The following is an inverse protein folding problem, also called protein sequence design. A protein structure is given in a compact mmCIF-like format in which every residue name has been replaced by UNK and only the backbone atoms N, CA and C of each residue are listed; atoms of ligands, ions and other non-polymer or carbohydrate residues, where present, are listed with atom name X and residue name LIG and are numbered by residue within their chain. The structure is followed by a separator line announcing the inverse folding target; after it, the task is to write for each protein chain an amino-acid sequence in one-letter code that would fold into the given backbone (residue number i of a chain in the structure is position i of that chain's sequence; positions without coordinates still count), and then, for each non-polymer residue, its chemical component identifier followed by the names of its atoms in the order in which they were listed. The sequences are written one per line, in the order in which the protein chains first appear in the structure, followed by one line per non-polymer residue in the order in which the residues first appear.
data_IF_883516951407
#
_entry.id   IF_883516951407
#
_cell.length_a   1.000
_cell.length_b   1.000
_cell.length_c   1.000
_cell.angle_alpha   90.00
_cell.angle_beta   90.00
_cell.angle_gamma   90.00
#
_symmetry.space_group_name_H-M   'P 1'
#
loop_
_entity.id
_entity.type
_entity.pdbx_description
1 polymer ?
#
# COMPACT_ATOMS: atom_id res chain seq x y z
N UNK A 1 15.29 -10.48 -1.57
CA UNK A 1 14.93 -10.69 -0.57
C UNK A 1 16.17 -11.04 0.16
N UNK A 2 15.47 -10.32 1.34
CA UNK A 2 17.24 -10.31 2.50
C UNK A 2 16.66 -11.65 3.42
N UNK A 3 17.81 -12.56 3.56
CA UNK A 3 18.10 -13.73 4.22
C UNK A 3 17.89 -13.34 5.63
N UNK A 4 17.71 -12.24 6.21
CA UNK A 4 18.11 -11.89 7.57
C UNK A 4 17.41 -10.06 7.80
N UNK A 5 16.88 -9.84 9.08
CA UNK A 5 16.78 -8.56 9.21
C UNK A 5 18.34 -7.69 10.10
N UNK A 6 18.63 -6.58 10.16
CA UNK A 6 19.15 -5.81 10.57
C UNK A 6 19.81 -6.40 12.07
N UNK A 7 18.96 -7.24 12.94
CA UNK A 7 19.51 -7.61 14.08
C UNK A 7 19.93 -9.36 13.64
N UNK A 8 19.65 -9.55 12.87
CA UNK A 8 19.96 -11.20 12.34
C UNK A 8 19.05 -12.43 12.79
N UNK A 9 17.93 -11.76 12.25
CA UNK A 9 16.69 -12.87 12.82
C UNK A 9 16.07 -13.03 11.46
N UNK A 10 15.78 -14.20 10.92
CA UNK A 10 15.63 -14.60 9.54
C UNK A 10 14.23 -14.14 9.08
N UNK A 11 14.51 -13.49 8.00
CA UNK A 11 13.10 -13.05 7.57
C UNK A 11 12.46 -14.03 7.09
N UNK A 12 10.70 -14.11 7.22
CA UNK A 12 10.21 -14.71 6.46
C UNK A 12 8.95 -14.08 6.13
N UNK A 13 7.89 -15.14 5.39
CA UNK A 13 6.60 -14.32 5.32
C UNK A 13 5.82 -14.02 6.15
N UNK A 14 4.91 -12.64 5.99
CA UNK A 14 3.95 -12.44 7.03
C UNK A 14 2.86 -11.97 7.12
N UNK A 15 1.43 -12.15 7.05
CA UNK A 15 0.25 -11.85 6.30
C UNK A 15 -0.19 -11.06 7.83
N UNK A 16 -0.50 -10.04 7.23
CA UNK A 16 -0.65 -8.85 8.22
C UNK A 16 -2.23 -8.75 8.26
N UNK A 17 -2.91 -8.89 7.01
CA UNK A 17 -4.55 -8.73 6.89
C UNK A 17 -4.48 -9.95 6.44
N UNK A 18 -5.79 -10.80 6.90
CA UNK A 18 -6.58 -11.87 5.80
C UNK A 18 -8.32 -11.67 5.65
N UNK A 19 -8.66 -11.56 4.46
CA UNK A 19 -9.89 -11.38 4.81
C UNK A 19 -10.72 -10.39 5.34
N UNK A 20 -10.17 -9.23 5.11
CA UNK A 20 -10.08 -8.31 6.41
C UNK A 20 -9.78 -7.86 7.63
N UNK A 21 -9.84 -9.31 8.10
CA UNK A 21 -9.26 -9.56 9.67
C UNK A 21 -7.39 -8.96 10.12
N UNK A 22 -7.23 -8.22 11.06
CA UNK A 22 -6.00 -8.14 11.44
C UNK A 22 -5.48 -9.24 11.64
N UNK A 23 -3.99 -9.81 11.26
CA UNK A 23 -3.75 -11.01 11.94
C UNK A 23 -2.30 -10.67 12.70
N UNK A 24 -1.81 -10.12 12.12
CA UNK A 24 -0.67 -9.88 12.98
C UNK A 24 0.16 -8.69 12.85
N UNK A 25 1.37 -7.89 13.70
CA UNK A 25 2.31 -7.75 13.75
C UNK A 25 3.51 -7.35 13.00
N UNK A 26 4.02 -6.27 12.51
CA UNK A 26 5.31 -6.55 12.34
C UNK A 26 6.33 -6.23 13.45
N UNK A 27 7.20 -6.86 14.21
CA UNK A 27 8.50 -6.61 15.49
C UNK A 27 9.54 -6.90 14.67
N UNK A 28 10.22 -5.88 15.70
CA UNK A 28 12.18 -6.42 15.78
C UNK A 28 11.87 -6.78 17.48
N UNK A 29 13.09 -7.25 17.90
CA UNK A 29 13.63 -7.94 18.67
C UNK A 29 12.94 -6.79 20.47
N UNK A 30 13.32 -5.98 19.64
CA UNK A 30 12.40 -4.79 21.38
C UNK A 30 11.32 -4.67 21.17
N UNK A 31 10.18 -4.69 20.29
CA UNK A 31 8.89 -4.69 20.25
C UNK A 31 8.22 -5.96 20.50
N UNK A 32 8.60 -6.92 19.70
CA UNK A 32 8.49 -9.07 20.36
C UNK A 32 8.67 -8.77 21.71
N UNK A 33 9.71 -8.09 22.16
CA UNK A 33 10.19 -8.53 23.83
C UNK A 33 9.14 -8.09 24.54
N UNK A 34 8.83 -6.49 24.53
CA UNK A 34 7.48 -5.93 25.16
C UNK A 34 6.13 -6.53 24.82
N UNK A 35 5.79 -7.40 23.61
CA UNK A 35 4.58 -7.57 23.49
C UNK A 35 4.31 -9.29 23.59
N UNK A 36 5.73 -10.02 24.53
CA UNK A 36 5.88 -11.41 24.64
C UNK A 36 5.66 -11.98 23.68
N UNK A 37 5.79 -12.08 22.10
CA UNK A 37 6.15 -12.55 21.35
C UNK A 37 7.29 -12.62 20.39
N UNK A 38 7.16 -13.40 19.45
CA UNK A 38 8.83 -13.70 18.61
C UNK A 38 8.78 -12.76 17.63
N UNK A 39 10.24 -11.95 17.46
CA UNK A 39 9.94 -11.36 16.30
C UNK A 39 10.06 -11.91 14.79
N UNK A 40 9.52 -10.62 14.19
CA UNK A 40 9.25 -11.11 12.54
C UNK A 40 10.17 -11.15 11.97
N UNK A 41 11.28 -10.02 11.83
CA UNK A 41 12.40 -10.08 11.24
C UNK A 41 12.31 -8.95 10.25
N UNK A 42 11.49 -7.91 11.56
CA UNK A 42 11.50 -6.65 10.49
C UNK A 42 12.26 -5.73 10.67
N UNK A 43 13.06 -5.65 11.56
CA UNK A 43 14.57 -4.89 12.35
C UNK A 43 14.80 -4.22 10.58
N UNK A 44 14.76 -2.55 10.71
CA UNK A 44 15.92 -1.64 10.15
C UNK A 44 16.40 -0.85 10.83
N UNK A 45 17.60 -0.21 10.13
CA UNK A 45 17.75 0.72 10.04
C UNK A 45 17.90 1.99 8.98
N UNK A 46 17.17 2.87 8.86
CA UNK A 46 17.44 3.65 7.93
C UNK A 46 15.62 4.75 8.41
N UNK A 47 16.51 5.88 7.74
CA UNK A 47 16.37 7.74 8.18
C UNK A 47 15.29 7.76 6.76
N UNK A 48 15.08 8.91 5.89
CA UNK A 48 14.40 9.37 5.40
C UNK A 48 15.01 9.37 3.93
N UNK A 49 16.46 9.41 4.31
CA UNK A 49 17.48 9.30 3.08
C UNK A 49 18.57 8.54 2.98
N UNK A 50 18.94 8.06 4.34
CA UNK A 50 19.71 6.72 4.34
C UNK A 50 20.05 6.42 5.38
N UNK A 51 20.16 4.95 6.32
CA UNK A 51 20.07 4.21 6.92
C UNK A 51 21.58 3.60 7.53
N UNK A 52 22.38 4.13 8.36
CA UNK A 52 24.02 3.44 8.62
C UNK A 52 23.91 2.83 10.32
N UNK A 53 24.50 2.36 10.46
CA UNK A 53 25.35 2.18 12.09
C UNK A 53 24.78 2.69 13.22
N UNK A 54 24.55 3.62 12.81
CA UNK A 54 24.88 4.66 13.89
C UNK A 54 22.63 5.27 13.78
N UNK A 55 22.06 4.37 12.84
CA UNK A 55 20.66 4.83 13.03
C UNK A 55 19.50 4.35 13.46
N UNK A 56 18.84 4.60 14.34
CA UNK A 56 18.45 3.84 15.42
C UNK A 56 17.59 2.77 15.00
N UNK A 57 16.95 1.60 15.41
CA UNK A 57 16.53 0.57 15.01
C UNK A 57 14.96 1.08 14.77
N UNK A 58 14.89 0.34 13.69
CA UNK A 58 13.12 0.92 13.73
C UNK A 58 12.60 -0.71 12.88
N UNK A 59 11.26 -1.00 13.05
CA UNK A 59 10.22 -1.95 12.21
C UNK A 59 10.28 -1.32 11.11
N UNK A 60 10.45 -1.79 10.03
CA UNK A 60 10.34 -1.79 8.86
C UNK A 60 9.65 -3.35 8.00
N UNK A 61 8.48 -2.82 6.61
CA UNK A 61 8.17 -3.98 5.70
C UNK A 61 9.70 -3.42 4.78
N UNK A 62 9.85 -4.85 4.41
CA UNK A 62 10.74 -5.21 3.16
C UNK A 62 10.22 -5.44 1.62
N UNK A 63 9.36 -6.15 1.58
CA UNK A 63 8.46 -6.34 0.79
C UNK A 63 6.95 -6.20 1.09
N UNK A 64 6.40 -5.37 0.71
CA UNK A 64 5.03 -5.02 0.98
C UNK A 64 3.87 -5.28 -0.11
N UNK A 65 2.78 -6.69 0.15
CA UNK A 65 2.27 -7.05 -1.11
C UNK A 65 1.00 -7.27 -0.86
N UNK A 66 -0.24 -6.95 -1.41
CA UNK A 66 -1.44 -6.81 -1.60
C UNK A 66 -1.09 -8.01 -2.77
N UNK A 67 -2.46 -9.12 -2.37
CA UNK A 67 -2.17 -10.44 -2.58
C UNK A 67 -2.83 -10.15 -3.93
N UNK A 68 -3.05 -10.69 -5.16
CA UNK A 68 -3.89 -10.82 -6.30
C UNK A 68 -5.48 -11.36 -6.52
N UNK A 69 -6.45 -10.89 -6.47
CA UNK A 69 -7.28 -11.27 -7.31
C UNK A 69 -7.51 -12.06 -8.16
N UNK A 70 -8.70 -12.57 -9.38
CA UNK A 70 -9.03 -12.51 -10.43
C UNK A 70 -9.17 -12.38 -11.41
N UNK A 71 -10.15 -10.85 -11.04
CA UNK A 71 -10.54 -10.12 -12.27
C UNK A 71 -9.27 -9.35 -12.85
N UNK A 72 -9.06 -9.33 -14.06
CA UNK A 72 -8.28 -8.51 -14.78
C UNK A 72 -8.82 -7.02 -14.74
N UNK A 73 -8.04 -5.93 -14.60
CA UNK A 73 -8.11 -4.78 -14.79
C UNK A 73 -9.01 -4.10 -16.13
N UNK A 74 -8.77 -4.77 -16.88
CA UNK A 74 -10.17 -4.59 -18.29
C UNK A 74 -11.45 -5.02 -17.62
N UNK A 75 -11.01 -6.19 -17.07
CA UNK A 75 -12.71 -6.99 -16.94
C UNK A 75 -13.41 -6.22 -15.88
N UNK A 76 -12.38 -5.61 -15.14
CA UNK A 76 -13.23 -4.70 -13.81
C UNK A 76 -13.65 -3.28 -14.41
N UNK A 77 -12.62 -2.69 -15.67
CA UNK A 77 -13.20 -1.58 -16.12
C UNK A 77 -14.68 -1.67 -17.03
N UNK A 78 -14.48 -2.84 -17.42
CA UNK A 78 -15.78 -2.84 -18.26
C UNK A 78 -17.26 -3.11 -17.32
N UNK A 79 -17.10 -3.93 -16.36
CA UNK A 79 -17.85 -4.18 -15.30
C UNK A 79 -18.57 -3.07 -14.54
N UNK A 80 -17.98 -2.22 -14.78
CA UNK A 80 -18.27 -0.26 -14.12
C UNK A 80 -18.91 0.41 -15.07
N UNK A 81 -20.38 0.82 -14.76
CA UNK A 81 -21.34 1.51 -15.35
C UNK A 81 -20.46 3.04 -15.12
N UNK A 82 -20.33 3.55 -13.69
CA UNK A 82 -19.76 4.92 -13.99
C UNK A 82 -18.77 4.95 -12.91
N UNK A 83 -17.48 4.67 -13.40
CA UNK A 83 -16.63 4.61 -12.11
C UNK A 83 -15.06 5.86 -12.81
N UNK A 84 -14.25 6.42 -11.73
CA UNK A 84 -13.41 6.93 -11.94
C UNK A 84 -12.07 6.24 -11.81
N UNK A 85 -10.93 6.11 -13.04
CA UNK A 85 -9.38 4.90 -12.86
C UNK A 85 -8.27 5.98 -12.38
N UNK A 86 -7.90 5.93 -11.46
CA UNK A 86 -7.01 6.66 -10.54
C UNK A 86 -5.73 6.44 -11.23
N UNK A 87 -5.04 6.71 -11.99
CA UNK A 87 -3.90 5.66 -12.69
C UNK A 87 -2.33 6.20 -12.03
N UNK A 88 -2.43 7.63 -11.25
CA UNK A 88 -1.20 8.38 -10.73
C UNK A 88 -1.55 9.33 -9.69
N UNK A 89 -0.96 9.08 -8.64
CA UNK A 89 -1.27 9.90 -7.78
C UNK A 89 0.23 10.55 -7.36
N UNK A 90 0.12 12.02 -6.67
CA UNK A 90 1.51 12.69 -6.31
C UNK A 90 1.73 12.96 -5.07
N UNK A 91 2.83 13.80 -4.54
CA UNK A 91 3.01 14.16 -2.83
C UNK A 91 2.47 13.31 -2.17
N UNK A 92 3.22 12.02 -2.04
CA UNK A 92 3.06 10.94 -1.38
C UNK A 92 3.52 11.18 0.35
N UNK A 93 4.14 11.88 0.52
CA UNK A 93 4.78 12.61 1.47
C UNK A 93 3.91 13.13 2.64
N UNK A 94 2.86 14.15 1.96
CA UNK A 94 2.70 15.10 2.51
C UNK A 94 0.96 15.06 2.13
N UNK A 95 0.47 14.33 1.80
CA UNK A 95 -1.05 14.10 1.32
C UNK A 95 -1.48 12.77 2.10
N UNK A 96 -0.57 12.09 2.83
CA UNK A 96 -1.14 10.96 3.85
C UNK A 96 -0.74 11.33 5.76
N UNK A 97 -1.63 11.38 6.39
CA UNK A 97 -1.47 11.67 7.45
C UNK A 97 -1.67 10.22 8.62
N UNK A 98 -0.17 9.92 8.74
CA UNK A 98 0.05 8.70 9.32
C UNK A 98 -0.02 8.09 10.18
N UNK A 99 -0.93 9.25 11.19
CA UNK A 99 -1.23 8.48 12.85
C UNK A 99 -3.26 8.64 12.38
N UNK A 100 -3.91 9.59 11.84
CA UNK A 100 -5.08 9.03 11.51
C UNK A 100 -5.72 8.52 10.59
N UNK A 101 -4.72 8.15 8.89
CA UNK A 101 -5.09 7.66 7.99
C UNK A 101 -5.43 8.67 7.66
N UNK A 102 -5.69 9.72 7.43
CA UNK A 102 -6.16 10.26 6.45
C UNK A 102 -5.38 11.00 5.03
N UNK A 103 -6.64 10.69 3.93
CA UNK A 103 -5.75 11.61 2.70
C UNK A 103 -6.38 12.61 2.01
N UNK A 104 -5.14 13.12 1.63
CA UNK A 104 -5.23 14.08 0.24
C UNK A 104 -4.47 13.99 -0.99
N UNK A 105 -5.08 12.88 -1.67
CA UNK A 105 -3.96 12.73 -2.74
C UNK A 105 -4.27 14.08 -4.35
N UNK A 106 -3.25 14.40 -4.75
CA UNK A 106 -3.81 15.11 -6.07
C UNK A 106 -3.39 13.78 -6.68
N UNK A 107 -4.08 13.54 -8.03
CA UNK A 107 -3.94 12.91 -8.73
C UNK A 107 -4.70 12.95 -10.62
N UNK A 108 -4.07 12.13 -11.29
CA UNK A 108 -4.94 11.84 -12.35
C UNK A 108 -5.94 10.34 -12.81
N UNK A 109 -6.33 11.03 -13.65
CA UNK A 109 -7.19 9.21 -13.50
C UNK A 109 -8.27 9.51 -15.00
N UNK A 110 -8.51 8.54 -15.32
CA UNK A 110 -9.98 8.20 -16.68
C UNK A 110 -10.82 8.21 -16.01
N UNK A 111 -12.00 8.68 -16.50
CA UNK A 111 -13.47 8.58 -16.70
C UNK A 111 -14.27 7.31 -17.40
N UNK A 112 -14.57 6.14 -16.28
CA UNK A 112 -15.17 5.26 -17.14
C UNK A 112 -16.86 5.47 -17.49
N UNK A 113 -16.92 4.90 -18.40
CA UNK A 113 -18.80 5.22 -18.64
C UNK A 113 -18.95 3.96 -19.82
N UNK A 114 -20.21 3.26 -18.67
CA UNK A 114 -20.62 1.93 -19.70
C UNK A 114 -19.16 1.08 -20.17
N UNK A 115 -18.72 0.79 -19.38
CA UNK A 115 -17.12 -0.06 -19.47
C UNK A 115 -16.38 0.17 -19.99
N UNK A 116 -16.10 1.66 -20.78
CA UNK A 116 -15.23 2.16 -21.23
C UNK A 116 -14.95 3.30 -21.14
N UNK A 117 -13.30 3.52 -21.28
CA UNK A 117 -12.92 4.82 -21.38
C UNK A 117 -13.65 6.20 -22.18
N UNK A 118 -13.63 7.28 -21.64
CA UNK A 118 -14.31 8.46 -22.18
C UNK A 118 -13.40 9.67 -22.10
N UNK A 119 -12.19 9.18 -21.22
CA UNK A 119 -11.50 10.30 -21.27
C UNK A 119 -10.38 11.20 -20.28
N UNK A 120 -9.40 11.61 -20.15
CA UNK A 120 -8.32 11.89 -19.12
C UNK A 120 -9.33 12.88 -18.37
N UNK A 121 -8.60 12.72 -16.96
CA UNK A 121 -9.12 13.65 -16.03
C UNK A 121 -7.51 14.10 -15.17
N UNK A 122 -7.42 15.56 -14.82
CA UNK A 122 -6.31 16.08 -14.60
C UNK A 122 -6.77 17.46 -13.73
N UNK A 123 -6.04 17.38 -12.48
CA UNK A 123 -6.40 18.67 -11.46
C UNK A 123 -7.21 17.99 -10.57
N UNK A 124 -7.66 16.62 -9.97
CA UNK A 124 -8.50 16.15 -9.21
C UNK A 124 -7.29 15.79 -8.03
N UNK A 125 -7.91 15.45 -6.90
CA UNK A 125 -7.80 15.27 -5.44
C UNK A 125 -8.49 14.03 -4.95
N UNK A 126 -7.70 13.14 -4.50
CA UNK A 126 -8.88 11.60 -3.89
C UNK A 126 -8.49 12.48 -2.71
N UNK A 127 -9.48 12.03 -1.98
CA UNK A 127 -9.64 12.62 -0.63
C UNK A 127 -10.42 10.76 0.30
N UNK A 128 -9.86 10.87 1.40
CA UNK A 128 -10.54 9.42 2.34
C UNK A 128 -9.29 9.45 3.54
N UNK A 129 -9.80 8.13 3.85
CA UNK A 129 -9.16 7.75 5.03
C UNK A 129 -9.29 6.24 4.81
N UNK A 130 -7.85 5.83 5.36
CA UNK A 130 -7.00 4.19 4.56
C UNK A 130 -7.71 3.31 4.52
N UNK A 131 -7.84 3.19 6.41
CA UNK A 131 -9.10 2.01 6.90
C UNK A 131 -10.25 2.11 6.44
N UNK A 132 -11.00 3.31 6.28
CA UNK A 132 -12.49 3.12 5.11
C UNK A 132 -12.10 2.62 4.26
N UNK A 133 -11.02 3.44 3.27
CA UNK A 133 -10.94 2.61 1.71
C UNK A 133 -11.04 1.01 1.61
N UNK A 134 -9.85 0.59 2.21
CA UNK A 134 -9.68 -0.77 2.32
C UNK A 134 -10.83 -1.57 2.92
N UNK A 135 -11.66 -1.17 4.26
CA UNK A 135 -13.47 -1.46 4.37
C UNK A 135 -14.20 -1.69 2.75
N UNK A 136 -13.70 -0.53 1.93
CA UNK A 136 -14.57 -0.31 0.90
C UNK A 136 -14.23 -1.67 -0.89
N UNK A 137 -13.19 -1.90 -0.51
CA UNK A 137 -12.80 -2.89 -1.94
C UNK A 137 -13.75 -3.84 -1.91
N UNK A 138 -14.48 -3.48 -2.79
CA UNK A 138 -15.05 -4.44 -3.54
C UNK A 138 -14.91 -5.50 -4.32
N UNK A 139 -13.27 -5.55 -4.95
CA UNK A 139 -12.90 -6.41 -6.27
C UNK A 139 -11.08 -6.03 -6.26
N UNK A 140 -10.75 -7.26 -6.07
CA UNK A 140 -8.76 -6.65 -5.89
C UNK A 140 -8.91 -7.54 -7.70
N UNK A 141 -7.89 -6.49 -8.39
CA UNK A 141 -7.52 -7.22 -9.86
C UNK A 141 -6.27 -8.36 -9.63
N UNK A 142 -6.04 -9.22 -10.52
CA UNK A 142 -5.11 -10.08 -11.34
C UNK A 142 -3.91 -9.63 -11.25
N UNK A 143 -3.80 -8.37 -12.09
CA UNK A 143 -2.46 -7.87 -12.32
C UNK A 143 -1.89 -6.93 -11.52
N UNK A 144 -0.92 -7.37 -10.92
CA UNK A 144 -0.23 -6.92 -10.02
C UNK A 144 1.27 -6.31 -10.45
N UNK A 145 1.25 -4.87 -10.21
CA UNK A 145 2.30 -3.92 -10.28
C UNK A 145 3.19 -3.90 -8.87
N UNK A 146 4.81 -3.88 -9.32
CA UNK A 146 5.74 -4.13 -8.29
C UNK A 146 6.17 -2.16 -8.56
N UNK A 147 5.81 -1.56 -7.29
CA UNK A 147 6.31 -0.26 -7.49
C UNK A 147 7.67 -0.34 -6.63
N UNK A 148 9.30 -0.18 -7.04
CA UNK A 148 10.03 -0.05 -6.36
C UNK A 148 9.91 1.59 -5.99
N UNK A 149 10.03 1.88 -4.55
CA UNK A 149 10.64 2.77 -3.99
C UNK A 149 12.13 3.29 -4.36
N UNK A 150 12.16 3.92 -5.12
CA UNK A 150 13.61 3.68 -5.66
C UNK A 150 14.81 5.00 -4.90
N UNK A 151 13.87 5.86 -4.23
CA UNK A 151 14.70 6.70 -3.45
C UNK A 151 14.55 5.87 -1.70
N UNK A 152 14.45 4.87 -1.20
CA UNK A 152 14.37 4.32 -0.57
C UNK A 152 14.83 2.63 -0.69
N UNK A 153 16.42 2.20 -0.46
CA UNK A 153 16.83 1.00 -1.32
C UNK A 153 16.35 -0.40 -0.86
N UNK A 154 15.13 -0.29 0.35
CA UNK A 154 15.16 -1.48 1.36
C UNK A 154 13.74 -1.34 0.81
N UNK A 155 12.73 -1.19 0.44
CA UNK A 155 11.62 -2.06 0.21
C UNK A 155 10.63 -1.88 -0.97
N UNK A 156 9.99 -2.64 -1.28
CA UNK A 156 9.24 -3.14 -2.36
C UNK A 156 7.79 -2.81 -2.11
N UNK A 157 6.38 -2.05 -2.47
CA UNK A 157 5.29 -2.38 -2.78
C UNK A 157 4.81 -2.61 -3.74
N UNK A 158 4.23 -3.30 -3.86
CA UNK A 158 3.44 -4.27 -4.61
C UNK A 158 1.91 -4.14 -4.62
N UNK A 159 0.98 -4.47 -5.56
CA UNK A 159 -0.28 -4.82 -5.57
C UNK A 159 -1.25 -4.68 -6.83
N UNK A 160 -2.49 -5.04 -7.08
CA UNK A 160 -2.82 -5.17 -7.81
C UNK A 160 -3.90 -3.64 -8.36
N UNK A 161 -4.72 -3.58 -8.85
CA UNK A 161 -5.72 -2.32 -9.19
C UNK A 161 -6.62 -3.04 -8.45
N UNK A 162 -7.58 -1.75 -7.51
CA UNK A 162 -8.52 -2.26 -6.52
C UNK A 162 -9.82 -1.51 -7.21
N UNK A 163 -11.17 -2.41 -6.78
CA UNK A 163 -12.38 -1.51 -7.43
C UNK A 163 -12.99 -0.75 -5.52
N UNK A 164 -12.96 0.40 -5.50
CA UNK A 164 -13.16 0.78 -4.29
C UNK A 164 -14.44 1.57 -4.28
N UNK A 165 -15.55 1.42 -3.41
CA UNK A 165 -16.75 1.83 -3.76
C UNK A 165 -16.84 3.62 -2.92
N UNK A 166 -17.32 4.50 -3.97
CA UNK A 166 -17.87 5.71 -2.90
C UNK A 166 -16.19 6.37 -2.41
N UNK A 167 -15.37 6.25 -2.98
CA UNK A 167 -14.23 7.26 -2.40
C UNK A 167 -14.78 8.50 -3.31
N UNK A 168 -14.01 9.68 -2.48
CA UNK A 168 -14.31 10.94 -2.74
C UNK A 168 -13.21 11.56 -3.87
N UNK A 169 -13.52 11.82 -4.97
CA UNK A 169 -13.05 12.67 -5.79
C UNK A 169 -13.38 13.98 -6.08
N UNK A 170 -12.56 15.21 -6.10
CA UNK A 170 -12.85 16.55 -6.46
C UNK A 170 -12.14 17.06 -7.03
N UNK A 171 -12.45 17.76 -8.58
CA UNK A 171 -11.37 18.48 -8.91
C UNK A 171 -12.25 19.78 -10.10
#
# INVERSE_FOLDING_TARGET
SWKMDCEGVPSRDLTLVENGVLKGWMHNLSSAAAAGVRSTGNAGRKTLLSGNIHTDMAIMPKNFTIESGTASLEQMIHDCDDAVYVFENYDQFHALNVVSGDFSFPCKAVRIKEGKPVGIMEGLTMTGNVAELFARVEQVGSDRVINPLVMYDSYTVSGPAMLVKSLKISG
#
